data_IF_997940787004
#
_entry.id   IF_997940787004
#
_cell.length_a   1.000
_cell.length_b   1.000
_cell.length_c   1.000
_cell.angle_alpha   90.00
_cell.angle_beta   90.00
_cell.angle_gamma   90.00
#
_symmetry.space_group_name_H-M   'P 1'
#
loop_
_entity.id
_entity.type
_entity.pdbx_description
1 polymer ?
#
# COMPACT_ATOMS: atom_id res chain seq x y z
N UNK A 1 -57.76 17.90 50.73
CA UNK A 1 -58.69 18.38 49.75
C UNK A 1 -58.41 18.74 48.65
N UNK A 2 -58.64 17.43 47.66
CA UNK A 2 -59.21 17.07 46.68
C UNK A 2 -59.84 18.37 45.38
N UNK A 3 -58.96 18.18 44.69
CA UNK A 3 -59.82 17.89 42.88
C UNK A 3 -58.92 18.45 42.23
N UNK A 4 -58.46 17.23 41.59
CA UNK A 4 -59.30 16.50 40.19
C UNK A 4 -59.89 17.46 39.04
N UNK A 5 -58.43 17.23 37.82
CA UNK A 5 -59.47 17.66 37.03
C UNK A 5 -58.79 16.75 35.74
N UNK A 6 -59.37 16.08 34.65
CA UNK A 6 -58.54 14.98 33.86
C UNK A 6 -58.92 15.59 32.65
N UNK A 7 -57.99 15.56 31.51
CA UNK A 7 -58.26 15.59 30.34
C UNK A 7 -56.71 15.07 29.58
N UNK A 8 -56.51 13.47 29.48
CA UNK A 8 -57.18 12.82 28.00
C UNK A 8 -56.36 12.77 26.50
N UNK A 9 -54.94 12.09 26.44
CA UNK A 9 -54.53 11.22 25.50
C UNK A 9 -54.42 12.04 23.99
N UNK A 10 -53.11 11.96 23.66
CA UNK A 10 -53.12 11.15 22.65
C UNK A 10 -51.29 11.18 23.05
N UNK A 11 -50.79 10.01 22.29
CA UNK A 11 -49.53 9.26 22.11
C UNK A 11 -48.58 9.92 20.94
N UNK A 12 -47.32 10.26 21.00
CA UNK A 12 -46.40 9.22 20.28
C UNK A 12 -45.16 9.28 20.71
N UNK A 13 -44.26 7.92 20.69
CA UNK A 13 -42.97 7.78 21.12
C UNK A 13 -42.15 8.13 19.86
N UNK A 14 -40.75 8.34 19.79
CA UNK A 14 -39.25 8.60 18.59
C UNK A 14 -38.16 8.09 19.81
N UNK A 15 -38.25 6.78 20.48
CA UNK A 15 -36.85 6.11 20.21
C UNK A 15 -35.69 6.90 20.30
N UNK A 16 -34.85 6.53 21.58
CA UNK A 16 -33.51 6.84 21.84
C UNK A 16 -33.07 5.35 21.21
N UNK A 17 -33.05 4.87 20.18
CA UNK A 17 -32.43 3.83 20.19
C UNK A 17 -30.49 4.02 20.31
N UNK A 18 -30.04 3.18 21.08
CA UNK A 18 -28.78 2.53 21.38
C UNK A 18 -27.91 2.56 20.30
N UNK A 19 -27.10 3.00 19.49
CA UNK A 19 -26.57 2.19 18.25
C UNK A 19 -25.00 1.92 19.39
N UNK A 20 -24.98 0.22 19.87
CA UNK A 20 -24.11 -0.74 20.32
C UNK A 20 -24.27 -2.09 19.24
N UNK A 21 -23.16 -2.14 18.99
CA UNK A 21 -22.55 -3.17 18.37
C UNK A 21 -23.24 -3.57 17.16
N UNK A 22 -22.52 -3.61 15.64
CA UNK A 22 -23.03 -4.36 14.68
C UNK A 22 -21.84 -5.34 15.22
N UNK A 23 -21.58 -5.97 16.01
CA UNK A 23 -21.51 -7.09 15.85
C UNK A 23 -22.75 -8.73 14.98
N UNK A 24 -22.66 -8.86 13.66
CA UNK A 24 -23.48 -9.60 12.84
C UNK A 24 -23.15 -10.91 13.89
N UNK A 25 -23.81 -11.39 14.71
CA UNK A 25 -24.31 -12.27 15.78
C UNK A 25 -25.03 -12.86 14.37
N UNK A 26 -24.09 -14.10 13.72
CA UNK A 26 -24.49 -15.16 13.01
C UNK A 26 -25.03 -15.94 14.26
N UNK A 27 -26.14 -16.25 14.74
CA UNK A 27 -26.00 -18.11 15.27
C UNK A 27 -25.91 -19.09 14.68
N UNK A 28 -24.50 -19.10 15.01
CA UNK A 28 -24.04 -20.31 14.68
C UNK A 28 -24.68 -21.63 15.19
N UNK A 29 -24.65 -22.47 14.73
CA UNK A 29 -25.74 -23.70 15.57
C UNK A 29 -25.04 -24.35 16.07
N UNK A 30 -25.52 -24.46 17.39
CA UNK A 30 -24.67 -24.70 19.09
C UNK A 30 -24.60 -26.29 18.25
N UNK A 31 -23.16 -27.35 17.95
CA UNK A 31 -23.59 -28.62 18.06
C UNK A 31 -22.77 -29.34 17.30
N UNK A 32 -21.96 -28.59 16.11
CA UNK A 32 -21.26 -29.54 15.19
C UNK A 32 -19.61 -29.03 15.25
N UNK A 33 -18.69 -29.97 15.86
CA UNK A 33 -17.78 -29.97 16.20
C UNK A 33 -16.91 -29.66 14.74
N UNK A 34 -16.72 -28.81 14.38
CA UNK A 34 -15.74 -28.40 13.13
C UNK A 34 -14.76 -28.04 13.50
N UNK A 35 -13.65 -28.11 12.60
CA UNK A 35 -12.07 -28.11 12.14
C UNK A 35 -11.89 -26.26 11.46
N UNK A 36 -10.69 -26.05 12.63
CA UNK A 36 -10.39 -24.59 11.66
C UNK A 36 -8.92 -24.68 11.84
N UNK A 37 -8.73 -23.66 11.50
CA UNK A 37 -7.12 -23.44 11.59
C UNK A 37 -7.21 -22.31 12.56
N UNK A 38 -6.14 -22.44 13.76
CA UNK A 38 -5.86 -22.10 15.06
C UNK A 38 -5.51 -20.16 14.92
N UNK A 39 -4.46 -20.27 14.06
CA UNK A 39 -4.07 -18.92 13.27
C UNK A 39 -5.13 -17.89 13.09
N UNK A 40 -6.52 -18.37 12.31
CA UNK A 40 -7.16 -17.44 12.05
C UNK A 40 -8.72 -16.85 13.14
N UNK A 41 -8.02 -17.05 14.50
CA UNK A 41 -8.78 -17.50 15.33
C UNK A 41 -9.97 -17.56 15.33
N UNK A 42 -10.84 -18.00 14.48
CA UNK A 42 -12.06 -17.90 14.37
C UNK A 42 -12.64 -17.18 13.30
N UNK A 43 -11.75 -16.43 12.61
CA UNK A 43 -12.33 -15.17 11.40
C UNK A 43 -12.14 -15.55 10.39
N UNK A 44 -12.33 -15.15 9.46
CA UNK A 44 -12.24 -15.39 7.70
C UNK A 44 -11.41 -14.28 7.04
N UNK A 45 -11.01 -14.14 5.95
CA UNK A 45 -10.37 -13.27 5.15
C UNK A 45 -9.36 -12.66 6.28
N UNK A 46 -8.30 -14.04 7.32
CA UNK A 46 -7.45 -13.34 7.50
C UNK A 46 -6.02 -13.96 7.20
N UNK A 47 -4.75 -12.82 7.38
CA UNK A 47 -3.46 -12.45 6.88
C UNK A 47 -2.82 -12.55 8.27
N UNK A 48 -1.52 -13.11 7.80
CA UNK A 48 -0.51 -13.13 8.43
C UNK A 48 0.60 -12.66 7.69
N UNK A 49 1.72 -11.97 8.18
CA UNK A 49 2.74 -11.33 7.13
C UNK A 49 4.16 -11.42 8.02
N UNK A 50 5.05 -12.18 7.50
CA UNK A 50 6.47 -12.46 7.64
C UNK A 50 6.92 -11.65 6.94
N UNK A 51 8.24 -11.46 6.97
CA UNK A 51 9.71 -10.70 6.49
C UNK A 51 10.13 -11.99 6.17
N UNK A 52 10.85 -11.92 4.64
CA UNK A 52 11.40 -12.64 3.98
C UNK A 52 13.05 -12.08 3.96
N UNK A 53 13.92 -13.15 4.71
CA UNK A 53 15.92 -13.56 4.82
C UNK A 53 16.14 -13.96 3.97
N UNK A 54 17.35 -13.95 3.72
CA UNK A 54 18.67 -14.93 3.47
C UNK A 54 18.43 -16.61 3.95
N UNK A 55 17.48 -16.65 4.96
CA UNK A 55 17.75 -18.42 5.11
C UNK A 55 16.05 -17.86 5.14
N UNK A 56 15.74 -19.75 5.39
CA UNK A 56 15.23 -20.60 5.43
C UNK A 56 13.65 -20.43 6.26
N UNK A 57 12.56 -19.50 6.02
CA UNK A 57 11.55 -19.13 6.59
C UNK A 57 10.59 -20.61 7.19
N UNK A 58 10.42 -21.04 8.37
CA UNK A 58 9.15 -21.60 8.82
C UNK A 58 8.42 -21.26 9.28
N UNK A 59 6.98 -21.07 8.27
CA UNK A 59 5.51 -21.06 8.94
C UNK A 59 4.95 -22.01 9.14
N UNK A 60 4.05 -21.47 10.70
CA UNK A 60 3.07 -22.92 11.25
C UNK A 60 1.94 -22.44 10.77
N UNK A 61 1.42 -23.13 11.07
CA UNK A 61 0.17 -23.63 10.73
C UNK A 61 -0.84 -24.76 11.44
N UNK A 62 -1.53 -24.50 12.67
CA UNK A 62 -2.24 -25.31 13.83
C UNK A 62 -3.58 -25.94 13.08
N UNK A 63 -3.86 -26.99 12.06
CA UNK A 63 -5.48 -27.56 12.40
C UNK A 63 -5.28 -28.23 14.00
N UNK A 64 -7.14 -27.26 14.24
CA UNK A 64 -7.60 -27.67 15.72
C UNK A 64 -9.02 -27.87 15.13
N UNK A 65 -9.98 -28.75 16.11
CA UNK A 65 -11.27 -28.87 16.56
C UNK A 65 -11.71 -27.92 17.68
N UNK A 66 -12.91 -27.62 17.14
CA UNK A 66 -13.85 -26.50 18.23
C UNK A 66 -13.81 -27.24 19.46
N UNK A 67 -14.05 -28.45 19.74
CA UNK A 67 -14.28 -29.68 20.64
C UNK A 67 -13.61 -30.94 20.66
N UNK A 68 -13.52 -31.51 21.36
CA UNK A 68 -13.15 -33.36 21.21
C UNK A 68 -13.67 -34.13 20.95
N UNK A 69 -13.34 -34.92 19.91
CA UNK A 69 -14.47 -36.15 19.33
C UNK A 69 -13.67 -37.64 19.76
N UNK A 70 -14.64 -38.53 19.73
CA UNK A 70 -14.19 -40.23 20.44
C UNK A 70 -13.39 -40.40 18.89
N UNK A 71 -13.62 -40.18 17.98
CA UNK A 71 -12.34 -40.29 16.79
C UNK A 71 -11.45 -39.66 16.33
N UNK A 72 -10.49 -39.97 15.45
CA UNK A 72 -9.16 -39.68 15.13
C UNK A 72 -10.11 -38.83 13.76
N UNK A 73 -9.23 -37.92 13.69
CA UNK A 73 -9.61 -36.45 12.57
C UNK A 73 -8.64 -37.02 11.41
N UNK A 74 -8.61 -36.58 10.24
CA UNK A 74 -8.24 -36.43 9.38
C UNK A 74 -8.19 -35.47 8.39
N UNK A 75 -6.93 -34.24 8.30
CA UNK A 75 -7.12 -32.97 7.86
C UNK A 75 -6.42 -33.54 6.50
N UNK A 76 -6.51 -32.45 5.31
CA UNK A 76 -5.73 -32.97 4.48
C UNK A 76 -5.18 -31.02 4.17
N UNK A 77 -4.27 -30.51 3.87
CA UNK A 77 -3.61 -29.81 3.19
C UNK A 77 -3.64 -28.66 2.04
N UNK A 78 -3.70 -28.05 0.96
CA UNK A 78 -3.37 -27.67 0.02
C UNK A 78 -3.43 -26.01 -0.07
N UNK A 79 -2.51 -25.52 -1.36
CA UNK A 79 -2.91 -24.63 -1.46
C UNK A 79 -4.38 -24.11 -2.02
N UNK A 80 -5.11 -22.85 -1.66
CA UNK A 80 -5.91 -22.35 -2.20
C UNK A 80 -5.54 -20.99 -2.84
N UNK A 81 -5.71 -21.04 -4.45
CA UNK A 81 -5.45 -19.57 -4.94
C UNK A 81 -6.45 -19.05 -5.47
N UNK A 82 -7.56 -19.85 -5.48
CA UNK A 82 -9.08 -19.28 -5.49
C UNK A 82 -9.22 -18.22 -4.58
N UNK A 83 -9.30 -18.70 -3.11
CA UNK A 83 -8.97 -18.00 -2.00
C UNK A 83 -7.92 -16.73 -1.88
N UNK A 84 -6.58 -16.96 -3.19
CA UNK A 84 -6.23 -15.79 -3.07
C UNK A 84 -6.36 -14.33 -3.90
N UNK A 85 -7.09 -15.47 -4.69
CA UNK A 85 -7.93 -13.85 -5.82
C UNK A 85 -9.48 -13.09 -5.01
N UNK A 86 -9.89 -14.21 -4.49
CA UNK A 86 -11.06 -13.76 -3.56
C UNK A 86 -10.24 -12.69 -2.25
N UNK A 87 -9.13 -12.63 -1.42
CA UNK A 87 -8.54 -11.92 -1.06
C UNK A 87 -8.49 -10.63 -1.77
N UNK A 88 -7.37 -11.03 -2.56
CA UNK A 88 -6.63 -9.69 -3.91
C UNK A 88 -7.31 -9.13 -3.90
N UNK A 89 -8.86 -9.33 -4.31
CA UNK A 89 -10.28 -8.54 -4.42
C UNK A 89 -10.62 -7.54 -3.82
N UNK A 90 -11.13 -8.52 -2.69
CA UNK A 90 -11.82 -8.01 -1.39
C UNK A 90 -10.70 -7.18 -0.54
N UNK A 91 -9.66 -7.10 -0.65
CA UNK A 91 -8.14 -6.38 0.51
C UNK A 91 -7.79 -5.46 -0.60
N UNK A 92 -8.20 -5.10 -2.35
CA UNK A 92 -6.67 -4.38 -3.00
C UNK A 92 -5.97 -4.63 -2.67
N UNK A 93 -5.25 -5.86 -2.59
CA UNK A 93 -3.68 -6.62 -2.41
C UNK A 93 -3.77 -6.92 -4.29
N UNK A 94 -2.41 -7.67 -4.41
CA UNK A 94 -1.80 -8.06 -5.74
C UNK A 94 -1.05 -8.98 -5.80
N UNK A 95 -1.23 -9.85 -4.54
CA UNK A 95 -0.40 -10.90 -4.11
C UNK A 95 -0.07 -12.05 -5.11
N UNK A 96 1.08 -12.68 -6.00
CA UNK A 96 0.44 -13.60 -6.51
C UNK A 96 1.56 -15.05 -5.32
N UNK A 97 0.77 -16.09 -5.97
CA UNK A 97 1.19 -17.30 -5.37
C UNK A 97 2.95 -17.72 -4.84
N UNK A 98 3.68 -18.12 -4.03
CA UNK A 98 4.87 -18.39 -4.08
C UNK A 98 5.07 -19.92 -5.28
N UNK A 99 5.70 -19.36 -6.04
CA UNK A 99 6.25 -21.12 -6.94
C UNK A 99 6.28 -22.02 -5.95
N UNK A 100 5.55 -23.04 -6.82
CA UNK A 100 5.65 -24.91 -6.01
C UNK A 100 7.09 -25.26 -6.22
N UNK A 101 7.87 -24.90 -5.99
CA UNK A 101 9.71 -25.52 -5.84
C UNK A 101 10.20 -24.92 -4.72
N UNK A 102 9.43 -23.06 -4.79
CA UNK A 102 9.68 -21.90 -3.60
C UNK A 102 9.46 -22.10 -2.38
N UNK A 103 8.63 -23.61 -2.07
CA UNK A 103 8.29 -24.32 -0.58
C UNK A 103 8.05 -25.32 -0.48
N UNK A 104 7.72 -25.67 0.82
CA UNK A 104 7.73 -27.71 0.83
C UNK A 104 7.09 -27.34 2.09
N UNK A 105 5.72 -28.36 1.79
CA UNK A 105 5.07 -28.93 3.10
C UNK A 105 5.89 -29.72 4.13
N UNK A 106 5.99 -29.78 5.25
CA UNK A 106 6.72 -30.75 6.02
C UNK A 106 5.87 -32.21 6.06
N UNK A 107 4.39 -31.89 5.43
CA UNK A 107 3.22 -33.05 5.64
C UNK A 107 2.13 -32.24 5.00
N UNK A 108 1.34 -32.77 4.20
CA UNK A 108 0.01 -32.86 3.60
C UNK A 108 -1.26 -33.12 4.11
N UNK A 109 -0.73 -34.34 5.43
CA UNK A 109 -1.65 -34.54 5.98
C UNK A 109 -1.72 -34.76 7.57
N UNK A 110 -2.59 -34.74 8.31
CA UNK A 110 -2.92 -34.38 9.20
C UNK A 110 -3.64 -34.99 10.53
N UNK A 111 -3.42 -35.41 11.50
CA UNK A 111 -4.38 -36.53 12.62
C UNK A 111 -4.44 -36.04 13.75
N UNK A 112 -5.49 -35.22 14.33
CA UNK A 112 -6.18 -34.85 15.81
C UNK A 112 -6.62 -36.53 16.45
N UNK A 113 -5.64 -37.19 17.10
CA UNK A 113 -6.58 -38.03 17.94
C UNK A 113 -8.02 -38.24 18.82
N UNK A 114 -8.66 -38.63 19.21
CA UNK A 114 -9.37 -38.94 19.85
C UNK A 114 -9.26 -39.08 20.95
N UNK A 115 -10.37 -37.57 21.30
CA UNK A 115 -9.88 -37.14 22.98
C UNK A 115 -8.92 -35.68 22.89
N UNK A 116 -8.59 -35.11 21.60
CA UNK A 116 -7.52 -34.33 21.41
C UNK A 116 -8.57 -33.18 20.74
N UNK A 117 -7.25 -31.94 21.35
CA UNK A 117 -8.42 -30.68 20.02
C UNK A 117 -7.39 -30.22 19.02
N UNK A 118 -6.05 -30.69 19.18
CA UNK A 118 -4.73 -30.12 17.90
C UNK A 118 -4.08 -31.45 17.37
N UNK A 119 -4.20 -31.30 16.52
CA UNK A 119 -2.83 -32.17 15.80
C UNK A 119 -2.02 -32.67 16.81
N UNK A 120 -1.24 -33.61 16.00
CA UNK A 120 -0.18 -34.54 16.77
C UNK A 120 0.73 -33.70 16.80
N UNK A 121 1.21 -33.10 15.49
CA UNK A 121 2.12 -31.85 15.24
C UNK A 121 1.33 -30.78 14.43
N UNK A 122 2.16 -29.47 14.40
CA UNK A 122 1.65 -28.30 13.93
C UNK A 122 1.73 -28.62 12.29
N UNK A 123 1.61 -28.06 11.43
CA UNK A 123 2.03 -28.01 10.09
C UNK A 123 3.23 -27.07 9.96
N UNK A 124 4.06 -26.56 9.37
CA UNK A 124 5.43 -26.54 8.76
C UNK A 124 5.62 -26.23 7.40
N UNK A 125 5.44 -24.80 6.64
CA UNK A 125 6.35 -24.49 5.53
C UNK A 125 7.01 -23.80 5.62
N UNK A 126 8.08 -24.70 4.84
CA UNK A 126 9.49 -24.18 4.94
C UNK A 126 9.23 -23.39 3.95
N UNK A 127 9.75 -22.22 3.63
CA UNK A 127 9.60 -21.52 2.72
C UNK A 127 11.39 -20.69 2.06
N UNK A 128 11.57 -21.25 0.68
CA UNK A 128 12.58 -20.93 0.58
C UNK A 128 13.25 -19.44 0.59
N UNK A 129 14.46 -18.63 0.48
CA UNK A 129 14.74 -17.41 0.38
C UNK A 129 13.92 -17.08 -0.91
N UNK A 130 14.16 -15.75 -1.15
CA UNK A 130 13.26 -15.80 -2.90
C UNK A 130 14.26 -15.50 -3.75
N UNK A 131 14.34 -15.67 -4.74
CA UNK A 131 14.70 -15.70 -5.95
C UNK A 131 15.71 -13.70 -6.33
N UNK A 132 16.65 -13.97 -6.92
CA UNK A 132 16.69 -12.57 -7.61
C UNK A 132 15.24 -11.90 -8.51
N UNK A 133 15.21 -13.24 -9.56
CA UNK A 133 13.52 -12.82 -9.86
C UNK A 133 12.40 -12.34 -9.61
N UNK A 134 11.94 -12.80 -8.43
CA UNK A 134 11.23 -12.68 -7.42
C UNK A 134 11.46 -10.84 -7.03
N UNK A 135 12.70 -11.24 -5.81
CA UNK A 135 13.05 -9.59 -5.92
C UNK A 135 12.70 -8.35 -6.86
N UNK A 136 13.56 -8.85 -8.07
CA UNK A 136 13.29 -7.94 -9.11
C UNK A 136 12.07 -7.50 -9.34
N UNK A 137 11.43 -8.87 -9.92
CA UNK A 137 9.68 -8.75 -10.11
C UNK A 137 8.80 -7.43 -9.79
N UNK A 138 9.13 -6.88 -8.27
CA UNK A 138 8.33 -5.95 -7.92
C UNK A 138 6.81 -6.31 -7.14
N UNK A 139 6.86 -7.88 -7.73
CA UNK A 139 5.36 -8.97 -7.40
C UNK A 139 5.79 -8.80 -5.90
N UNK A 140 4.71 -9.20 -5.18
CA UNK A 140 3.90 -9.78 -3.48
C UNK A 140 3.84 -10.84 -3.98
N UNK A 141 4.70 -11.61 -2.78
CA UNK A 141 3.77 -12.98 -2.56
C UNK A 141 3.46 -13.22 -1.31
N UNK A 142 2.56 -14.83 -2.16
CA UNK A 142 1.72 -15.20 -0.41
C UNK A 142 1.81 -17.15 -0.79
N UNK A 143 0.97 -17.49 0.69
CA UNK A 143 0.44 -18.77 0.23
C UNK A 143 -0.62 -19.07 0.83
N UNK A 144 -1.46 -19.14 -0.44
CA UNK A 144 -2.58 -19.42 0.64
C UNK A 144 -2.97 -20.81 1.29
N UNK A 145 -3.00 -20.82 2.51
CA UNK A 145 -3.39 -22.40 2.82
C UNK A 145 -4.88 -22.31 3.47
N UNK A 146 -5.10 -23.87 2.95
CA UNK A 146 -6.42 -24.39 3.11
C UNK A 146 -6.79 -25.59 3.83
N UNK A 147 -7.26 -25.45 4.80
CA UNK A 147 -7.38 -27.10 5.75
C UNK A 147 -8.42 -27.63 4.96
N UNK A 148 -8.91 -28.91 4.86
CA UNK A 148 -9.73 -29.99 4.51
C UNK A 148 -9.96 -31.31 4.93
N UNK A 149 -11.59 -31.28 5.75
CA UNK A 149 -11.71 -32.62 6.18
C UNK A 149 -11.26 -34.04 5.14
N UNK A 150 -10.63 -35.05 5.28
CA UNK A 150 -10.22 -35.68 4.71
C UNK A 150 -11.08 -37.08 5.45
N UNK A 151 -11.65 -36.83 6.14
CA UNK A 151 -13.05 -38.21 6.53
C UNK A 151 -14.07 -38.12 5.62
N UNK A 152 -14.63 -37.14 5.51
CA UNK A 152 -15.64 -36.95 4.93
C UNK A 152 -17.30 -36.30 5.88
N UNK A 153 -16.85 -36.36 6.90
CA UNK A 153 -18.01 -36.05 7.73
C UNK A 153 -17.66 -35.36 8.83
N UNK A 154 -16.63 -34.79 9.59
CA UNK A 154 -16.28 -33.41 10.36
C UNK A 154 -16.30 -32.36 9.47
N UNK A 155 -17.29 -31.46 9.90
CA UNK A 155 -17.47 -29.81 9.78
C UNK A 155 -16.39 -29.23 9.48
N UNK A 156 -15.91 -28.34 8.60
CA UNK A 156 -14.78 -27.00 8.67
C UNK A 156 -15.54 -25.98 9.03
N UNK A 157 -14.68 -24.77 9.66
CA UNK A 157 -15.24 -23.52 9.63
C UNK A 157 -15.37 -23.05 8.50
N UNK A 158 -16.12 -22.49 7.87
CA UNK A 158 -16.15 -21.53 6.42
C UNK A 158 -14.91 -20.50 7.07
N UNK A 159 -14.33 -20.17 5.93
CA UNK A 159 -13.28 -18.66 6.12
C UNK A 159 -12.79 -18.75 6.85
N UNK A 160 -12.17 -19.90 8.16
CA UNK A 160 -11.39 -19.89 9.34
C UNK A 160 -11.23 -21.44 8.70
N UNK A 161 -11.05 -22.06 7.56
CA UNK A 161 -10.64 -23.54 7.04
C UNK A 161 -9.02 -22.70 6.27
N UNK A 162 -8.66 -21.29 6.32
CA UNK A 162 -8.21 -20.75 5.04
C UNK A 162 -7.18 -19.64 6.05
N UNK A 163 -6.18 -19.38 5.25
CA UNK A 163 -5.27 -18.07 5.89
C UNK A 163 -4.33 -17.88 4.42
N UNK A 164 -3.69 -16.39 4.54
CA UNK A 164 -3.08 -16.03 3.81
C UNK A 164 -1.52 -15.82 4.68
N UNK A 165 -0.76 -16.44 4.48
CA UNK A 165 0.63 -15.89 4.78
C UNK A 165 1.40 -15.09 3.39
N UNK A 166 1.24 -13.72 3.84
CA UNK A 166 1.96 -12.60 3.32
C UNK A 166 3.35 -12.71 3.43
N UNK A 167 4.46 -12.48 2.11
CA UNK A 167 5.66 -12.64 2.64
C UNK A 167 6.29 -11.69 1.67
N UNK A 168 6.96 -10.60 3.03
CA UNK A 168 7.01 -9.20 2.59
C UNK A 168 8.63 -9.35 2.65
N UNK A 169 9.56 -9.04 1.30
CA UNK A 169 10.76 -8.55 1.29
C UNK A 169 11.29 -7.08 1.79
N UNK A 170 12.30 -7.51 2.68
CA UNK A 170 12.88 -6.27 3.01
C UNK A 170 14.04 -5.82 1.36
N UNK A 171 13.61 -4.81 1.71
CA UNK A 171 14.16 -4.07 -0.01
C UNK A 171 15.05 -3.12 0.78
N UNK A 172 16.41 -3.10 0.47
CA UNK A 172 17.20 -2.02 0.38
C UNK A 172 17.56 -1.79 -0.84
N UNK A 173 17.71 -0.31 -1.45
CA UNK A 173 17.97 0.41 -2.55
C UNK A 173 18.60 1.10 -2.31
N UNK A 174 19.35 1.78 -4.01
CA UNK A 174 20.44 3.07 -3.45
C UNK A 174 19.03 4.15 -3.53
N UNK A 175 18.85 5.72 -3.61
CA UNK A 175 18.34 6.46 -3.92
C UNK A 175 18.73 8.03 -4.38
N UNK A 176 18.29 8.51 -5.36
CA UNK A 176 19.06 10.02 -5.78
C UNK A 176 18.77 10.91 -4.71
N UNK A 177 19.76 11.89 -4.67
CA UNK A 177 19.79 12.94 -4.12
C UNK A 177 19.25 14.34 -4.87
N UNK A 178 18.04 15.24 -4.36
CA UNK A 178 17.80 15.98 -5.24
C UNK A 178 17.62 17.70 -3.93
N UNK A 179 17.71 18.53 -4.26
CA UNK A 179 17.52 19.64 -3.76
C UNK A 179 18.70 20.37 -3.46
N UNK A 180 19.24 20.66 -2.23
CA UNK A 180 20.25 20.98 -2.14
C UNK A 180 21.37 20.14 -1.88
N UNK A 181 22.70 19.89 -1.81
CA UNK A 181 23.45 18.60 -1.82
C UNK A 181 24.61 19.36 -1.51
N UNK A 182 24.95 19.06 -0.22
CA UNK A 182 26.78 19.46 0.43
C UNK A 182 27.69 18.61 0.09
N UNK A 183 27.47 17.50 -0.23
CA UNK A 183 28.33 16.50 -1.21
C UNK A 183 28.88 17.28 -2.82
N UNK A 184 27.64 17.94 -3.14
CA UNK A 184 28.09 17.86 -4.56
C UNK A 184 27.67 19.37 -4.53
N UNK A 185 28.64 20.85 -5.05
CA UNK A 185 27.77 21.94 -5.32
C UNK A 185 26.98 22.13 -6.13
N UNK A 186 25.47 22.87 -5.72
CA UNK A 186 24.76 23.01 -6.40
C UNK A 186 23.75 22.63 -5.94
N UNK A 187 22.25 22.83 -6.63
CA UNK A 187 20.72 22.39 -6.21
C UNK A 187 20.98 21.28 -7.99
N UNK A 188 19.84 20.44 -7.05
CA UNK A 188 19.46 18.92 -8.14
C UNK A 188 18.16 18.71 -8.24
N UNK A 189 17.41 18.52 -9.43
CA UNK A 189 16.15 18.61 -9.70
C UNK A 189 16.14 17.47 -10.99
N UNK A 190 15.33 16.65 -11.04
CA UNK A 190 14.74 15.78 -12.49
C UNK A 190 13.42 16.04 -13.15
N UNK A 191 13.43 16.01 -14.34
CA UNK A 191 12.73 16.59 -15.02
C UNK A 191 12.35 15.20 -16.14
N UNK A 192 11.16 15.26 -16.36
CA UNK A 192 10.72 13.93 -17.96
C UNK A 192 10.04 15.25 -18.87
N UNK A 193 10.54 15.23 -20.31
CA UNK A 193 9.42 15.81 -21.37
C UNK A 193 8.59 14.85 -21.86
N UNK A 194 7.07 15.23 -21.71
CA UNK A 194 6.26 14.52 -22.33
C UNK A 194 5.53 14.90 -23.82
N UNK A 195 6.49 15.83 -24.08
CA UNK A 195 5.83 16.22 -25.73
C UNK A 195 5.64 14.97 -26.48
N UNK A 196 6.82 13.89 -26.35
CA UNK A 196 6.48 12.90 -27.61
C UNK A 196 5.53 11.53 -27.17
N UNK A 197 5.00 11.98 -25.37
CA UNK A 197 4.35 11.05 -25.03
C UNK A 197 3.05 12.12 -24.21
N UNK A 198 2.11 12.95 -25.21
CA UNK A 198 1.14 13.53 -24.30
C UNK A 198 0.17 12.48 -23.63
N UNK A 199 0.02 12.94 -22.70
CA UNK A 199 -1.65 12.19 -21.59
C UNK A 199 -2.16 14.09 -20.98
N UNK A 200 -3.94 12.97 -21.49
CA UNK A 200 -5.03 13.93 -20.53
C UNK A 200 -5.94 12.97 -19.78
N UNK A 201 -5.50 13.14 -18.58
CA UNK A 201 -6.20 12.73 -17.55
C UNK A 201 -7.37 12.98 -16.92
N UNK A 202 -8.44 12.59 -16.98
CA UNK A 202 -9.81 13.20 -16.10
C UNK A 202 -9.55 12.27 -14.90
N UNK A 203 -9.13 11.03 -14.48
CA UNK A 203 -8.95 10.53 -13.51
C UNK A 203 -7.61 9.69 -13.45
N UNK A 204 -6.45 10.28 -12.04
CA UNK A 204 -5.49 10.13 -12.04
C UNK A 204 -4.90 9.46 -10.25
N UNK A 205 -3.86 8.98 -10.28
CA UNK A 205 -3.04 9.05 -8.84
C UNK A 205 -1.62 9.52 -9.11
N UNK A 206 -1.00 9.80 -8.26
CA UNK A 206 0.45 10.43 -8.16
C UNK A 206 0.66 9.51 -6.69
N UNK A 207 2.04 8.84 -6.79
CA UNK A 207 2.37 8.96 -5.35
C UNK A 207 4.01 8.65 -5.37
N UNK A 208 4.74 8.69 -4.54
CA UNK A 208 6.23 8.34 -4.33
C UNK A 208 6.53 8.83 -2.82
N UNK A 209 7.96 8.60 -2.90
CA UNK A 209 8.26 8.68 -1.07
C UNK A 209 9.41 9.72 -1.37
N UNK A 210 9.66 10.21 -0.24
CA UNK A 210 10.11 11.29 -0.08
C UNK A 210 10.67 11.19 1.65
N UNK A 211 12.47 11.73 1.55
CA UNK A 211 12.39 12.05 3.55
C UNK A 211 13.53 13.93 2.80
N UNK A 212 13.15 13.99 3.48
CA UNK A 212 13.69 15.96 3.47
C UNK A 212 14.46 15.74 4.59
N UNK A 213 15.34 16.62 4.57
CA UNK A 213 16.38 16.80 5.98
C UNK A 213 15.55 18.01 6.38
N UNK A 214 14.91 18.60 5.99
CA UNK A 214 14.54 20.11 6.37
C UNK A 214 12.99 20.76 5.88
N UNK A 215 12.55 21.64 6.45
CA UNK A 215 11.70 22.62 6.31
C UNK A 215 11.44 23.52 6.65
N UNK A 216 12.46 25.15 6.22
CA UNK A 216 12.96 26.12 6.57
C UNK A 216 12.73 27.34 5.82
N UNK A 217 11.62 27.18 5.02
CA UNK A 217 11.31 27.86 4.06
C UNK A 217 10.17 27.70 3.07
N UNK A 218 9.19 28.69 2.77
CA UNK A 218 8.34 27.81 1.83
C UNK A 218 8.43 27.62 0.28
N UNK A 219 7.48 27.21 -0.18
CA UNK A 219 7.29 26.72 -1.39
C UNK A 219 8.80 25.78 -1.85
N UNK A 220 8.95 24.93 -1.02
CA UNK A 220 9.92 23.87 -1.46
C UNK A 220 9.20 22.36 -2.49
N UNK A 221 8.97 23.00 -3.80
CA UNK A 221 8.14 22.34 -4.97
C UNK A 221 8.80 20.97 -4.94
N UNK A 222 7.91 19.73 -4.98
CA UNK A 222 8.31 18.07 -4.62
C UNK A 222 8.08 17.98 -6.34
N UNK A 223 6.93 18.11 -6.92
CA UNK A 223 6.50 17.69 -8.10
C UNK A 223 5.46 18.31 -8.62
N UNK A 224 5.90 19.08 -9.97
CA UNK A 224 5.23 20.22 -10.72
C UNK A 224 4.65 19.35 -12.37
N UNK A 225 3.64 19.44 -12.68
CA UNK A 225 3.19 19.17 -13.89
C UNK A 225 1.68 20.01 -14.59
N UNK A 226 1.37 20.05 -16.18
CA UNK A 226 0.47 20.93 -16.36
C UNK A 226 0.62 22.17 -16.33
N UNK A 227 -0.03 23.41 -17.23
CA UNK A 227 -0.48 24.47 -17.62
C UNK A 227 -1.16 25.34 -16.61
N UNK A 228 -1.52 26.19 -16.59
CA UNK A 228 -2.54 27.16 -15.65
C UNK A 228 -3.93 26.17 -16.45
N UNK A 229 -4.68 25.87 -14.97
CA UNK A 229 -6.12 25.25 -15.22
C UNK A 229 -5.98 23.29 -15.21
N UNK A 230 -4.64 23.35 -15.42
CA UNK A 230 -4.46 22.16 -15.55
C UNK A 230 -3.50 21.22 -14.42
N UNK A 231 -2.83 22.16 -13.61
CA UNK A 231 -1.76 22.41 -13.26
C UNK A 231 -1.49 21.52 -12.05
N UNK A 232 -0.62 20.25 -11.78
CA UNK A 232 -0.65 19.99 -10.32
C UNK A 232 0.99 20.67 -9.72
N UNK A 233 0.86 20.96 -8.79
CA UNK A 233 1.92 21.79 -8.11
C UNK A 233 1.95 21.36 -6.70
N UNK A 234 2.90 20.39 -6.07
CA UNK A 234 2.94 20.09 -4.94
C UNK A 234 3.99 20.25 -3.92
N UNK A 235 4.24 21.08 -3.03
CA UNK A 235 5.19 21.66 -1.88
C UNK A 235 5.05 21.84 -0.54
N UNK A 236 5.98 21.67 -0.20
CA UNK A 236 6.05 22.04 1.54
C UNK A 236 5.95 23.26 2.03
N UNK A 237 5.28 24.51 2.09
CA UNK A 237 5.18 25.48 2.94
C UNK A 237 4.64 26.19 1.63
N UNK A 238 3.89 27.48 2.15
CA UNK A 238 3.71 28.85 1.05
C UNK A 238 2.93 29.71 2.11
N UNK A 239 2.99 31.11 1.34
CA UNK A 239 2.60 32.24 2.11
C UNK A 239 0.98 31.97 2.24
N UNK A 240 0.43 31.67 3.44
CA UNK A 240 0.69 32.04 5.06
C UNK A 240 0.32 30.86 6.02
N UNK A 241 1.21 29.25 5.21
CA UNK A 241 0.95 28.03 6.08
C UNK A 241 2.55 28.34 6.82
N UNK A 242 2.49 27.03 7.69
CA UNK A 242 3.94 26.82 8.50
C UNK A 242 5.05 26.22 7.19
N UNK A 243 6.17 25.99 7.25
CA UNK A 243 6.86 25.37 6.02
C UNK A 243 7.16 24.21 5.74
N UNK A 244 6.67 23.33 7.34
CA UNK A 244 6.67 21.59 6.60
C UNK A 244 5.05 21.32 6.28
N UNK A 245 4.17 22.34 6.35
CA UNK A 245 2.43 21.78 5.61
C UNK A 245 2.81 21.77 4.59
N UNK A 246 1.98 20.40 4.12
CA UNK A 246 2.41 20.00 2.77
C UNK A 246 0.87 20.57 2.26
N UNK A 247 1.23 20.90 0.78
CA UNK A 247 0.10 21.61 0.18
C UNK A 247 0.05 21.07 -1.15
N UNK A 248 -1.00 20.82 -1.92
CA UNK A 248 -1.21 20.77 -3.11
C UNK A 248 -2.23 21.49 -4.12
N UNK A 249 -1.61 22.14 -4.99
CA UNK A 249 -2.58 23.25 -5.86
C UNK A 249 -2.91 21.99 -7.08
N UNK A 250 -3.99 22.06 -7.36
CA UNK A 250 -4.43 21.42 -9.03
C UNK A 250 -5.48 22.32 -9.48
N UNK A 251 -5.47 22.23 -10.44
CA UNK A 251 -6.50 22.86 -11.96
C UNK A 251 -7.16 24.04 -10.88
N UNK A 252 -6.37 24.94 -10.51
CA UNK A 252 -6.49 26.49 -10.07
C UNK A 252 -6.70 26.08 -8.74
N UNK A 253 -7.47 25.26 -7.79
CA UNK A 253 -7.50 25.24 -6.80
C UNK A 253 -6.35 24.57 -5.83
N UNK A 254 -6.50 24.63 -4.46
CA UNK A 254 -5.44 24.22 -3.89
C UNK A 254 -6.04 23.63 -2.47
N UNK A 255 -5.05 22.92 -1.93
CA UNK A 255 -5.76 22.13 -0.57
C UNK A 255 -4.14 21.85 0.73
N UNK A 256 -4.77 22.35 1.84
CA UNK A 256 -3.50 22.31 2.50
C UNK A 256 -3.46 20.41 3.27
N UNK A 257 -2.34 19.91 3.72
CA UNK A 257 -2.57 18.51 4.26
C UNK A 257 -1.67 18.15 5.63
N UNK A 258 -1.01 17.27 5.71
CA UNK A 258 -0.60 16.77 6.77
C UNK A 258 0.72 18.03 7.23
N UNK A 259 1.53 17.33 8.43
CA UNK A 259 2.87 18.69 8.21
C UNK A 259 4.01 16.99 8.38
N UNK A 260 4.59 18.05 7.77
CA UNK A 260 6.04 16.90 7.33
C UNK A 260 7.17 16.77 8.39
N UNK A 261 7.29 15.49 8.83
CA UNK A 261 8.70 15.44 9.83
C UNK A 261 10.33 15.57 9.12
N UNK A 262 10.94 15.87 9.83
CA UNK A 262 12.22 16.26 9.38
C UNK A 262 12.69 14.65 8.88
N UNK A 263 14.10 14.26 8.23
CA UNK A 263 14.68 13.13 8.23
C UNK A 263 13.82 11.85 8.32
N UNK A 264 12.69 11.71 8.26
CA UNK A 264 12.05 10.28 7.85
C UNK A 264 11.01 10.52 6.71
N UNK A 265 10.69 8.97 6.29
CA UNK A 265 10.32 8.79 5.02
C UNK A 265 8.51 8.84 4.80
N UNK A 266 8.27 9.44 3.97
CA UNK A 266 6.81 9.51 3.92
C UNK A 266 6.89 9.09 2.68
N UNK A 267 5.58 7.72 2.43
CA UNK A 267 4.55 7.83 1.37
C UNK A 267 3.91 9.08 1.09
N UNK A 268 4.13 9.79 -0.36
CA UNK A 268 2.77 10.50 -0.45
C UNK A 268 2.07 10.23 -1.35
N UNK A 269 0.87 10.02 -1.34
CA UNK A 269 0.06 9.78 -2.83
C UNK A 269 -1.16 10.90 -2.46
N UNK A 270 -1.53 11.47 -4.25
CA UNK A 270 -2.87 12.11 -3.90
C UNK A 270 -3.67 11.29 -5.20
N UNK A 271 -4.90 11.55 -5.62
CA UNK A 271 -5.94 10.38 -6.33
C UNK A 271 -7.23 11.32 -6.53
N UNK A 272 -7.33 11.57 -7.90
CA UNK A 272 -8.10 12.14 -7.94
C UNK A 272 -9.16 11.37 -9.38
N UNK A 273 -10.64 11.30 -8.46
CA UNK A 273 -12.19 10.29 -9.28
C UNK A 273 -12.94 11.27 -10.14
N UNK A 274 -12.13 12.44 -10.55
CA UNK A 274 -13.21 13.09 -11.39
C UNK A 274 -14.22 14.15 -10.87
N UNK A 275 -13.97 13.71 -9.86
CA UNK A 275 -14.75 14.81 -8.42
C UNK A 275 -14.15 15.30 -7.43
N UNK A 276 -12.97 14.39 -6.76
CA UNK A 276 -12.57 14.68 -5.58
C UNK A 276 -11.01 14.46 -5.85
N UNK A 277 -10.07 15.59 -4.90
CA UNK A 277 -8.85 15.08 -4.58
C UNK A 277 -8.62 14.18 -3.80
N UNK A 278 -7.93 13.31 -3.45
CA UNK A 278 -7.62 13.12 -1.79
C UNK A 278 -6.38 12.78 -1.62
N UNK A 279 -5.83 12.68 -0.57
CA UNK A 279 -4.19 12.60 -0.38
C UNK A 279 -4.13 12.07 0.95
N UNK A 280 -3.41 11.14 0.91
CA UNK A 280 -2.66 10.31 1.51
C UNK A 280 -1.45 10.35 1.77
N UNK A 281 -1.39 9.97 3.31
CA UNK A 281 0.58 9.93 3.42
C UNK A 281 0.88 8.52 4.52
N UNK A 282 1.19 7.84 4.22
CA UNK A 282 1.41 6.58 4.73
C UNK A 282 0.48 5.40 4.28
N UNK A 283 -0.16 5.75 3.47
CA UNK A 283 -1.31 4.92 3.10
C UNK A 283 -2.91 5.28 4.11
N UNK A 284 -2.67 6.42 4.26
CA UNK A 284 -3.68 6.98 5.33
C UNK A 284 -4.63 8.39 4.50
N UNK A 285 -5.42 8.14 4.42
CA UNK A 285 -6.84 9.42 4.08
C UNK A 285 -6.13 10.60 4.75
N UNK A 286 -5.55 11.48 4.34
CA UNK A 286 -5.31 12.75 5.11
C UNK A 286 -6.41 14.41 4.96
N UNK A 287 -6.78 14.52 3.95
CA UNK A 287 -6.94 15.25 3.39
C UNK A 287 -8.56 14.91 1.88
N UNK A 288 -8.97 15.72 2.22
CA UNK A 288 -9.99 15.95 0.51
C UNK A 288 -10.82 16.68 0.14
N UNK A 289 -10.14 17.44 -1.37
CA UNK A 289 -10.68 18.93 -1.76
C UNK A 289 -11.64 18.47 -2.97
N UNK A 290 -13.14 18.67 -3.25
CA UNK A 290 -13.35 18.64 -4.10
C UNK A 290 -13.57 19.64 -4.72
N UNK A 291 -13.18 18.86 -6.36
CA UNK A 291 -12.82 19.81 -7.17
C UNK A 291 -13.42 19.20 -9.04
N UNK A 292 -14.60 19.43 -9.12
CA UNK A 292 -14.82 18.78 -10.07
C UNK A 292 -14.87 18.78 -11.70
N UNK A 293 -14.63 18.28 -12.30
CA UNK A 293 -14.70 18.18 -13.30
C UNK A 293 -13.14 18.68 -14.32
N UNK A 294 -12.26 18.30 -13.29
CA UNK A 294 -11.12 18.74 -13.77
C UNK A 294 -10.02 17.85 -14.11
N UNK A 295 -9.29 18.47 -15.21
CA UNK A 295 -8.08 17.21 -15.73
C UNK A 295 -6.59 18.10 -15.79
N UNK A 296 -5.64 16.59 -15.80
CA UNK A 296 -4.29 17.53 -15.84
C UNK A 296 -3.57 16.52 -17.28
N UNK A 297 -2.85 17.50 -17.68
CA UNK A 297 -2.17 17.42 -19.04
C UNK A 297 -0.54 17.36 -18.68
N UNK A 298 -0.39 16.33 -19.47
CA UNK A 298 0.91 15.86 -19.28
C UNK A 298 1.33 16.09 -20.69
N UNK A 299 1.85 17.63 -21.47
CA UNK A 299 1.73 17.70 -22.85
C UNK A 299 3.26 17.99 -22.94
N UNK A 300 4.37 18.41 -21.59
CA UNK A 300 5.43 19.46 -21.69
C UNK A 300 6.27 18.80 -20.67
N UNK A 301 7.11 19.89 -19.25
CA UNK A 301 8.22 19.20 -18.93
C UNK A 301 7.22 18.69 -17.87
N UNK A 302 7.66 17.61 -17.00
CA UNK A 302 6.85 17.39 -15.78
C UNK A 302 8.32 17.30 -14.92
N UNK A 303 8.56 18.22 -13.81
CA UNK A 303 9.31 18.07 -12.99
C UNK A 303 9.48 17.84 -11.53
N UNK A 304 10.59 17.50 -10.57
CA UNK A 304 10.47 16.68 -9.05
C UNK A 304 11.63 18.45 -8.72
N UNK A 305 11.20 18.41 -7.98
CA UNK A 305 12.43 19.67 -6.74
C UNK A 305 12.55 20.22 -7.35
N UNK A 306 11.35 21.22 -7.67
CA UNK A 306 11.47 22.25 -9.25
C UNK A 306 11.42 23.62 -8.73
N UNK A 307 11.65 23.87 -7.74
CA UNK A 307 11.60 25.66 -7.18
C UNK A 307 13.00 26.24 -6.77
N UNK A 308 13.93 25.16 -7.74
CA UNK A 308 15.08 25.96 -7.43
C UNK A 308 16.01 26.49 -6.08
N UNK A 309 17.28 26.26 -6.02
CA UNK A 309 18.15 26.72 -4.68
C UNK A 309 17.46 27.77 -4.00
N UNK A 310 16.44 28.91 -4.82
CA UNK A 310 16.20 29.78 -3.98
C UNK A 310 15.10 29.38 -3.13
N UNK A 311 14.24 28.43 -3.31
CA UNK A 311 13.45 27.94 -2.12
C UNK A 311 12.98 26.47 -2.09
N UNK A 312 13.89 25.53 -2.97
CA UNK A 312 13.91 24.65 -2.36
C UNK A 312 15.62 24.18 -1.66
N UNK A 313 15.66 24.38 -0.43
CA UNK A 313 16.85 24.49 0.10
C UNK A 313 17.15 23.16 0.89
N UNK A 314 16.35 21.98 1.10
CA UNK A 314 16.66 20.75 1.52
C UNK A 314 17.30 20.19 0.69
N UNK A 315 17.88 18.84 1.55
CA UNK A 315 18.37 18.08 0.56
C UNK A 315 16.99 17.18 0.86
N UNK A 316 16.67 16.81 -0.31
CA UNK A 316 16.01 15.59 -0.35
C UNK A 316 15.84 14.59 -1.19
N UNK A 317 15.93 12.86 -0.42
CA UNK A 317 16.37 11.47 -0.97
C UNK A 317 14.29 11.27 -1.87
N UNK A 318 14.61 11.03 -2.90
CA UNK A 318 13.14 10.52 -3.33
C UNK A 318 13.07 9.22 -4.03
N UNK A 319 12.31 8.26 -3.76
CA UNK A 319 12.16 7.06 -5.30
C UNK A 319 10.50 6.65 -5.60
N UNK A 320 10.49 5.83 -5.99
CA UNK A 320 8.90 5.31 -6.12
C UNK A 320 7.92 6.17 -6.73
N UNK A 321 8.53 7.09 -7.82
CA UNK A 321 7.44 8.05 -8.21
C UNK A 321 6.80 7.28 -9.34
N UNK A 322 5.79 7.32 -9.06
CA UNK A 322 4.62 6.59 -9.77
C UNK A 322 3.09 7.69 -10.31
N UNK A 323 2.75 7.57 -12.08
CA UNK A 323 1.59 8.57 -12.60
C UNK A 323 0.71 7.03 -12.81
N UNK A 324 -0.33 7.07 -12.43
CA UNK A 324 -1.43 6.23 -13.05
C UNK A 324 -2.45 6.84 -13.49
N UNK A 325 -3.12 6.25 -14.73
CA UNK A 325 -4.56 7.15 -15.37
C UNK A 325 -5.76 6.55 -14.74
N UNK A 326 -5.58 5.90 -13.36
CA UNK A 326 -6.75 5.39 -12.87
C UNK A 326 -6.96 6.01 -11.10
N UNK A 327 -8.19 6.52 -10.32
CA UNK A 327 -7.70 7.04 -9.35
C UNK A 327 -7.89 5.38 -8.19
N UNK A 328 -6.60 5.52 -8.15
CA UNK A 328 -6.40 4.34 -6.58
C UNK A 328 -7.11 4.52 -5.64
N UNK A 329 -7.39 3.33 -4.92
CA UNK A 329 -7.80 3.06 -3.80
C UNK A 329 -7.08 3.18 -2.40
N UNK A 330 -7.48 3.94 -1.18
CA UNK A 330 -7.37 3.65 -0.56
C UNK A 330 -5.97 2.30 0.08
N UNK A 331 -6.55 1.01 0.23
CA UNK A 331 -6.45 -0.07 0.32
C UNK A 331 -5.10 -0.36 -0.82
N UNK A 332 -5.42 -0.40 -2.31
CA UNK A 332 -4.13 -0.30 -3.13
C UNK A 332 -3.05 0.56 -2.59
N UNK A 333 -3.14 1.62 -2.36
CA UNK A 333 -1.82 2.88 -1.93
C UNK A 333 -1.52 2.21 -0.60
N UNK A 334 -2.37 1.74 0.25
CA UNK A 334 -1.38 1.46 1.80
C UNK A 334 -0.99 0.08 1.17
N UNK A 335 -1.29 -0.78 0.41
CA UNK A 335 -0.74 -2.27 0.38
C UNK A 335 0.97 -1.77 -0.28
N UNK A 336 0.83 -0.85 -1.84
CA UNK A 336 1.47 -1.12 -2.63
C UNK A 336 2.32 0.43 -2.50
N UNK A 337 2.91 0.90 -1.43
CA UNK A 337 3.22 2.13 -1.15
C UNK A 337 5.26 2.12 -1.61
N UNK A 338 5.64 0.41 -1.56
CA UNK A 338 6.85 0.37 -1.90
C UNK A 338 7.84 -0.14 -3.61
N UNK A 339 6.72 -0.97 -3.81
CA UNK A 339 7.30 -1.36 -5.05
C UNK A 339 5.46 -1.51 -5.60
N UNK A 340 5.50 -1.66 -6.92
CA UNK A 340 4.82 -2.18 -8.19
C UNK A 340 4.97 -2.95 -8.88
N UNK A 341 4.41 -3.98 -9.61
CA UNK A 341 4.86 -4.40 -11.07
C UNK A 341 4.59 -3.58 -12.09
N UNK A 342 5.70 -3.11 -12.83
CA UNK A 342 5.95 -2.31 -13.80
C UNK A 342 4.66 -2.52 -14.97
N UNK A 343 3.74 -3.56 -15.32
CA UNK A 343 3.02 -4.19 -15.84
C UNK A 343 1.81 -4.11 -15.11
N UNK A 344 1.28 -3.43 -14.38
CA UNK A 344 0.37 -3.08 -13.62
C UNK A 344 -0.61 -2.33 -14.41
N UNK A 345 -2.04 -3.07 -14.23
CA UNK A 345 -3.07 -2.01 -14.87
C UNK A 345 -3.05 -0.71 -14.36
N UNK A 346 -3.21 0.68 -15.82
CA UNK A 346 -3.57 1.79 -15.33
C UNK A 346 -2.06 2.64 -14.87
N UNK A 347 -0.77 2.08 -14.68
CA UNK A 347 0.13 2.85 -14.50
C UNK A 347 0.86 3.40 -16.18
N UNK A 348 0.68 4.51 -15.75
CA UNK A 348 1.54 5.16 -17.45
C UNK A 348 2.95 5.62 -16.74
N UNK A 349 3.49 5.92 -15.79
CA UNK A 349 5.06 5.91 -15.56
C UNK A 349 5.23 5.92 -14.68
N UNK A 350 6.66 5.04 -14.44
CA UNK A 350 7.29 4.78 -12.89
C UNK A 350 8.93 4.96 -12.98
N UNK A 351 9.10 5.50 -12.13
CA UNK A 351 10.32 5.60 -11.99
C UNK A 351 11.07 5.62 -10.29
N UNK A 352 11.38 4.20 -10.60
CA UNK A 352 12.37 3.60 -9.05
C UNK A 352 12.89 4.22 -8.81
N UNK A 353 13.90 5.09 -9.57
CA UNK A 353 14.86 5.82 -8.49
C UNK A 353 16.14 4.96 -8.17
N UNK A 354 16.28 3.55 -8.28
CA UNK A 354 17.21 2.93 -7.47
C UNK A 354 18.14 2.60 -8.72
N UNK A 355 18.72 3.14 -9.32
CA UNK A 355 19.89 2.64 -10.44
C UNK A 355 21.05 2.70 -9.88
N UNK A 356 21.46 3.80 -9.00
CA UNK A 356 22.70 3.60 -7.81
C UNK A 356 23.66 4.64 -8.56
N UNK A 357 23.64 5.19 -9.42
CA UNK A 357 24.53 5.78 -10.44
C UNK A 357 24.17 6.21 -11.57
N UNK A 358 25.03 7.65 -12.39
CA UNK A 358 24.26 8.48 -13.24
C UNK A 358 23.40 9.85 -13.10
N UNK A 359 23.16 9.65 -14.44
CA UNK A 359 21.90 11.36 -14.35
C UNK A 359 20.69 11.11 -14.72
N UNK A 360 20.41 9.50 -15.44
CA UNK A 360 19.34 8.99 -16.07
C UNK A 360 18.57 8.19 -15.03
N UNK A 361 17.38 8.81 -14.91
CA UNK A 361 15.97 7.90 -14.25
C UNK A 361 15.27 7.16 -14.88
N UNK A 362 15.22 5.53 -14.92
CA UNK A 362 15.05 4.81 -16.05
C UNK A 362 13.30 5.18 -15.80
N UNK A 363 12.73 5.16 -16.73
CA UNK A 363 11.15 4.96 -16.64
C UNK A 363 10.56 3.19 -17.22
N UNK A 364 10.32 2.63 -16.30
CA UNK A 364 9.78 1.43 -16.09
C UNK A 364 8.65 0.68 -17.04
N UNK A 365 7.89 1.96 -17.77
CA UNK A 365 6.66 2.34 -18.98
C UNK A 365 7.64 1.94 -20.05
N UNK A 366 7.34 1.36 -21.58
CA UNK A 366 8.18 1.50 -22.27
C UNK A 366 7.56 2.20 -23.05
N UNK A 367 7.89 3.28 -23.82
CA UNK A 367 8.06 4.47 -24.03
C UNK A 367 7.29 5.84 -23.56
N UNK A 368 7.44 5.49 -22.59
CA UNK A 368 7.18 6.95 -21.55
C UNK A 368 8.68 7.52 -20.97
N UNK A 369 8.68 8.64 -21.14
CA UNK A 369 9.93 9.09 -20.71
C UNK A 369 10.62 8.84 -19.41
N UNK A 370 12.16 8.93 -19.47
CA UNK A 370 13.04 8.57 -18.71
C UNK A 370 12.85 10.28 -17.97
N UNK A 371 13.82 10.29 -16.55
CA UNK A 371 13.62 11.66 -16.06
C UNK A 371 15.43 11.88 -16.30
N UNK A 372 15.58 13.14 -16.71
CA UNK A 372 16.88 13.35 -16.56
C UNK A 372 17.22 14.36 -15.52
N UNK A 373 18.51 14.30 -14.49
CA UNK A 373 19.18 15.21 -13.21
C UNK A 373 19.36 16.65 -14.21
N UNK A 374 18.94 17.55 -13.26
CA UNK A 374 19.27 18.94 -14.01
C UNK A 374 19.76 20.14 -12.81
N UNK A 375 20.57 20.80 -13.13
CA UNK A 375 20.75 22.12 -12.27
C UNK A 375 19.65 22.71 -11.85
N UNK A 376 19.88 24.00 -11.02
CA UNK A 376 18.70 24.63 -11.24
C UNK A 376 18.23 25.64 -12.08
N UNK A 377 19.08 25.88 -13.46
CA UNK A 377 19.20 26.32 -14.66
C UNK A 377 18.55 25.76 -15.63
N UNK A 378 18.05 24.44 -15.29
CA UNK A 378 17.28 23.28 -16.16
C UNK A 378 18.81 23.02 -17.29
N UNK A 379 19.84 22.86 -16.99
CA UNK A 379 20.98 22.12 -18.03
C UNK A 379 20.99 20.58 -16.98
N UNK A 380 21.47 19.22 -17.94
CA UNK A 380 21.54 18.06 -17.86
C UNK A 380 22.85 18.12 -16.75
N UNK A 381 23.09 17.55 -15.88
CA UNK A 381 24.16 17.45 -14.96
C UNK A 381 25.03 16.79 -15.12
N UNK A 382 25.78 16.82 -15.13
CA UNK A 382 27.12 15.30 -15.09
C UNK A 382 27.03 14.09 -14.43
N UNK A 383 26.54 14.61 -12.75
CA UNK A 383 26.63 14.04 -11.98
C UNK A 383 25.17 14.12 -10.68
N UNK A 384 24.75 13.05 -10.04
CA UNK A 384 23.70 12.96 -9.36
C UNK A 384 24.52 12.20 -7.90
N UNK A 385 24.12 12.31 -6.90
CA UNK A 385 24.55 11.90 -5.67
C UNK A 385 23.50 10.63 -5.36
N UNK A 386 24.12 9.72 -5.07
CA UNK A 386 23.23 8.84 -4.04
C UNK A 386 23.72 8.48 -2.84
N UNK A 387 22.35 7.47 -2.36
CA UNK A 387 22.49 6.75 -0.74
C UNK A 387 22.68 5.59 -0.75
N UNK A 388 23.24 4.68 -0.77
CA UNK A 388 23.27 3.50 -0.31
C UNK A 388 22.62 2.48 0.17
N UNK A 389 21.77 1.32 0.45
CA UNK A 389 21.66 0.77 1.34
C UNK A 389 19.90 1.57 2.44
N UNK A 390 19.15 1.80 1.77
CA UNK A 390 18.10 2.37 2.23
C UNK A 390 17.27 1.23 2.30
N UNK A 391 16.09 0.77 3.38
CA UNK A 391 15.72 0.28 3.68
C UNK A 391 14.23 0.81 3.31
N UNK A 392 13.75 -0.02 2.38
CA UNK A 392 12.61 0.81 1.33
C UNK A 392 11.05 0.56 2.82
N UNK A 393 11.38 -0.33 3.45
CA UNK A 393 9.72 -0.29 4.17
C UNK A 393 10.29 0.76 5.46
N UNK A 394 9.26 1.52 5.72
CA UNK A 394 9.36 2.28 6.90
C UNK A 394 8.85 0.95 8.02
N UNK A 395 9.57 1.84 9.30
CA UNK A 395 9.62 1.46 10.31
C UNK A 395 8.34 1.55 11.25
#
# INVERSE_FOLDING_TARGET
MKHLYKIHFRALAAVFSFLLAACNDAEYPVGENSIFIEETGVKSNQRKVFTMEETMLNLEFTPRLSNTLSENVKIGVEMDTEFLKEFNQKNGTAYEAVPADGFELTANEFEIQAGKVVSSSSGIIKVKPFTQEMKDSGKKFALPIKITSKDGKTHVIHGADRIIYALDLVRYGSVPVFGVDNRIPGHRKAAANFKDYPLTLNKWSIEFRVKMDSYNINNQALFNCGGTGSEIYVRYGDAPIPYNQFQIKFGGSQVNSFMGEKNKWHHIAFTYDGTDLRIYLNGVLQSTLSNPGKEVKFDATTSICSSGSTYFRAEANMNELRIWNVARTEAEIKENFYAVAPDSEGLVSYWKMNEGQGVVLKNQIKGAPDMRALDANNNEVTTLSWIENVKMLND
#
